data_IF_577173437515
#
_entry.id   IF_577173437515
#
_cell.length_a   1.000
_cell.length_b   1.000
_cell.length_c   1.000
_cell.angle_alpha   90.00
_cell.angle_beta   90.00
_cell.angle_gamma   90.00
#
_symmetry.space_group_name_H-M   'P 1'
#
loop_
_entity.id
_entity.type
_entity.pdbx_description
1 polymer ?
#
# COMPACT_ATOMS: atom_id res chain seq x y z
N UNK A 1 35.51 17.45 -56.38
CA UNK A 1 35.87 15.36 -55.83
C UNK A 1 35.05 16.11 -54.68
N UNK A 2 33.56 16.60 -54.01
CA UNK A 2 33.35 16.86 -52.74
C UNK A 2 32.23 16.33 -52.15
N UNK A 3 32.18 14.96 -52.31
CA UNK A 3 30.39 14.24 -52.58
C UNK A 3 31.28 12.85 -51.50
N UNK A 4 32.37 13.00 -51.38
CA UNK A 4 32.38 11.82 -50.02
C UNK A 4 32.60 11.90 -48.86
N UNK A 5 32.10 13.62 -48.10
CA UNK A 5 32.59 13.81 -46.62
C UNK A 5 31.55 14.13 -46.32
N UNK A 6 30.20 13.98 -46.81
CA UNK A 6 28.84 13.97 -46.24
C UNK A 6 28.02 12.51 -45.74
N UNK A 7 29.18 11.38 -46.13
CA UNK A 7 28.19 10.22 -46.39
C UNK A 7 28.33 9.34 -45.01
N UNK A 8 29.56 9.61 -43.87
CA UNK A 8 30.12 9.03 -42.83
C UNK A 8 29.01 8.84 -42.01
N UNK A 9 28.47 10.22 -41.42
CA UNK A 9 28.15 10.31 -40.18
C UNK A 9 26.40 9.62 -40.16
N UNK A 10 25.78 9.11 -40.92
CA UNK A 10 24.48 8.92 -41.09
C UNK A 10 24.49 7.19 -40.96
N UNK A 11 25.82 6.46 -40.38
CA UNK A 11 25.92 5.21 -40.31
C UNK A 11 25.91 4.58 -39.23
N UNK A 12 25.89 5.48 -37.59
CA UNK A 12 26.31 5.32 -36.38
C UNK A 12 25.04 6.02 -35.32
N UNK A 13 23.95 6.22 -36.09
CA UNK A 13 22.47 6.66 -35.57
C UNK A 13 21.58 5.18 -35.67
N UNK A 14 21.86 3.86 -36.30
CA UNK A 14 21.36 2.55 -36.00
C UNK A 14 21.99 1.48 -34.66
N UNK A 15 22.75 2.16 -33.23
CA UNK A 15 23.44 1.41 -32.71
C UNK A 15 22.72 1.39 -31.31
N UNK A 16 21.49 2.07 -31.13
CA UNK A 16 20.87 2.74 -30.02
C UNK A 16 19.64 2.45 -29.97
N UNK A 17 19.13 1.06 -29.84
CA UNK A 17 17.89 0.64 -28.82
C UNK A 17 18.19 -0.78 -28.61
N UNK A 18 19.19 -0.93 -27.85
CA UNK A 18 19.22 -3.02 -27.03
C UNK A 18 17.74 -2.92 -25.96
N UNK A 19 16.56 -3.13 -26.46
CA UNK A 19 16.00 -3.69 -26.06
C UNK A 19 16.71 -4.55 -24.42
N UNK A 20 17.02 -4.07 -23.33
CA UNK A 20 16.87 -5.35 -22.22
C UNK A 20 15.81 -6.76 -22.01
N UNK A 21 16.01 -7.46 -23.20
CA UNK A 21 15.11 -8.30 -22.81
C UNK A 21 15.93 -9.25 -21.18
N UNK A 22 15.04 -9.13 -20.28
CA UNK A 22 15.49 -9.99 -19.07
C UNK A 22 14.95 -11.29 -19.66
N UNK A 23 15.85 -12.02 -20.02
CA UNK A 23 15.24 -13.10 -19.75
C UNK A 23 14.59 -14.27 -18.87
N UNK A 24 13.81 -13.86 -19.14
CA UNK A 24 13.05 -15.45 -18.49
C UNK A 24 13.53 -16.61 -19.08
N UNK A 25 13.81 -17.30 -18.18
CA UNK A 25 14.41 -18.71 -19.11
C UNK A 25 12.92 -19.09 -19.26
N UNK A 26 12.47 -19.54 -20.31
CA UNK A 26 11.86 -19.86 -21.30
C UNK A 26 11.17 -21.67 -21.01
N UNK A 27 12.19 -21.96 -20.43
CA UNK A 27 11.72 -23.12 -20.05
C UNK A 27 10.98 -23.42 -18.79
N UNK A 28 10.46 -22.11 -18.20
CA UNK A 28 9.53 -22.43 -16.49
C UNK A 28 8.36 -21.83 -17.02
N UNK A 29 7.67 -21.47 -18.73
CA UNK A 29 6.41 -21.01 -18.94
C UNK A 29 5.73 -22.85 -19.18
N UNK A 30 5.90 -23.99 -18.63
CA UNK A 30 5.12 -25.06 -18.92
C UNK A 30 3.90 -25.14 -18.34
N UNK A 31 2.33 -24.57 -19.01
CA UNK A 31 1.06 -25.22 -18.82
C UNK A 31 0.71 -23.87 -18.47
N UNK A 32 0.56 -22.97 -17.98
CA UNK A 32 -0.02 -21.57 -17.67
C UNK A 32 -0.41 -21.60 -15.82
N UNK A 33 0.91 -22.45 -14.90
CA UNK A 33 0.24 -22.78 -13.64
C UNK A 33 2.10 -22.18 -13.09
N UNK A 34 1.41 -20.85 -12.91
CA UNK A 34 2.51 -20.22 -12.17
C UNK A 34 2.68 -20.93 -10.79
N UNK A 35 3.91 -21.96 -10.42
CA UNK A 35 4.31 -22.08 -9.22
C UNK A 35 3.30 -21.29 -7.90
N UNK A 36 2.59 -21.13 -6.69
CA UNK A 36 2.40 -20.92 -5.90
C UNK A 36 3.54 -19.79 -5.20
N UNK A 37 4.88 -20.67 -4.68
CA UNK A 37 5.79 -19.86 -4.53
C UNK A 37 6.49 -18.74 -4.78
N UNK A 38 6.58 -18.77 -6.57
CA UNK A 38 7.11 -18.11 -7.63
C UNK A 38 6.09 -16.73 -7.47
N UNK A 39 4.94 -17.03 -7.49
CA UNK A 39 4.01 -15.83 -7.41
C UNK A 39 4.14 -14.93 -5.90
N UNK A 40 4.43 -16.05 -4.91
CA UNK A 40 4.41 -15.25 -3.56
C UNK A 40 6.22 -14.59 -3.65
N UNK A 41 7.12 -15.20 -3.94
CA UNK A 41 8.46 -14.41 -3.97
C UNK A 41 8.29 -13.20 -4.37
N UNK A 42 7.60 -13.18 -5.89
CA UNK A 42 7.37 -11.75 -6.81
C UNK A 42 6.75 -10.77 -5.86
N UNK A 43 5.59 -11.26 -5.32
CA UNK A 43 4.35 -10.35 -4.55
C UNK A 43 5.50 -9.44 -3.62
N UNK A 44 6.32 -10.58 -2.52
CA UNK A 44 7.26 -10.14 -1.51
C UNK A 44 8.29 -9.62 -1.86
N UNK A 45 8.89 -9.80 -3.21
CA UNK A 45 10.19 -8.74 -3.88
C UNK A 45 9.23 -7.23 -4.32
N UNK A 46 8.18 -7.14 -4.75
CA UNK A 46 7.62 -5.73 -5.36
C UNK A 46 6.98 -5.34 -3.99
N UNK A 47 6.69 -5.87 -2.81
CA UNK A 47 6.41 -5.06 -1.82
C UNK A 47 7.68 -4.00 -1.19
N UNK A 48 8.63 -4.81 -1.09
CA UNK A 48 9.65 -4.09 -0.84
C UNK A 48 10.24 -2.83 -1.60
N UNK A 49 9.80 -3.28 -3.07
CA UNK A 49 10.11 -2.20 -3.65
C UNK A 49 9.02 -0.49 -3.31
N UNK A 50 7.91 -0.74 -2.95
CA UNK A 50 6.91 0.25 -2.53
C UNK A 50 7.39 1.19 -1.42
N UNK A 51 8.06 2.41 -1.97
CA UNK A 51 8.46 3.54 -1.25
C UNK A 51 7.59 4.25 -1.09
N UNK A 52 6.66 4.64 -1.16
CA UNK A 52 5.56 5.78 -1.03
C UNK A 52 4.16 4.85 -1.68
N UNK A 53 3.36 5.57 -1.32
CA UNK A 53 2.32 4.76 -1.34
C UNK A 53 1.14 5.95 -1.03
N UNK A 54 -0.15 6.56 -2.36
CA UNK A 54 -1.14 7.51 -2.30
C UNK A 54 -2.29 7.07 -2.63
N UNK A 55 -3.17 6.38 -1.58
CA UNK A 55 -4.50 5.73 -2.23
C UNK A 55 -5.69 6.20 -0.83
N UNK A 56 -6.92 5.95 -2.61
CA UNK A 56 -8.09 6.88 -1.61
C UNK A 56 -8.82 5.60 -1.93
N UNK A 57 -9.77 5.71 -0.79
CA UNK A 57 -11.16 4.77 -0.80
C UNK A 57 -12.58 5.08 0.18
N UNK A 58 -13.19 4.17 -0.10
CA UNK A 58 -14.55 4.58 0.61
C UNK A 58 -14.71 3.62 1.63
N UNK A 59 -15.09 3.40 3.25
CA UNK A 59 -15.01 2.84 4.14
C UNK A 59 -16.57 2.68 4.33
N UNK A 60 -17.18 1.51 4.60
CA UNK A 60 -18.44 1.51 5.29
C UNK A 60 -18.53 1.22 6.56
N UNK A 61 -19.34 1.87 7.80
CA UNK A 61 -19.03 1.71 8.69
C UNK A 61 -20.37 1.12 8.87
N UNK A 62 -20.95 -0.45 9.56
CA UNK A 62 -22.37 -0.69 9.44
C UNK A 62 -22.29 -1.58 11.07
N UNK A 63 -23.08 -0.34 11.94
CA UNK A 63 -23.04 -1.32 13.69
C UNK A 63 -25.11 -0.67 13.63
N UNK A 64 -25.29 -1.61 14.86
CA UNK A 64 -27.01 -1.32 15.01
C UNK A 64 -27.39 -0.04 15.02
N UNK A 65 -26.43 0.77 15.34
CA UNK A 65 -26.92 2.25 15.53
C UNK A 65 -26.28 3.61 14.68
N UNK A 66 -25.59 2.51 13.92
CA UNK A 66 -24.97 3.53 12.72
C UNK A 66 -24.85 2.64 11.16
N UNK A 67 -24.91 3.52 10.45
CA UNK A 67 -25.04 2.96 9.09
C UNK A 67 -24.48 3.91 7.95
N UNK A 68 -23.09 4.23 8.23
CA UNK A 68 -22.37 5.18 7.55
C UNK A 68 -21.54 5.03 5.85
N UNK A 69 -21.12 5.90 5.33
CA UNK A 69 -20.20 5.85 4.63
C UNK A 69 -19.28 6.97 5.05
N UNK A 70 -17.85 6.77 4.86
CA UNK A 70 -16.88 8.00 5.07
C UNK A 70 -15.41 7.23 3.64
N UNK A 71 -14.94 8.80 3.34
CA UNK A 71 -13.98 8.54 2.57
C UNK A 71 -12.96 8.53 3.23
N UNK A 72 -11.41 8.15 2.56
CA UNK A 72 -10.28 8.32 3.01
C UNK A 72 -9.09 8.24 2.54
N UNK A 73 -8.57 9.04 2.65
CA UNK A 73 -7.18 9.15 1.74
C UNK A 73 -5.70 8.50 2.35
N UNK A 74 -5.30 7.63 2.35
CA UNK A 74 -3.65 6.84 3.20
C UNK A 74 -2.64 7.23 2.40
N UNK A 75 -1.63 8.41 2.69
CA UNK A 75 -0.62 8.42 1.70
C UNK A 75 0.73 7.76 3.16
N UNK A 76 1.52 6.76 2.54
CA UNK A 76 2.33 5.77 2.98
C UNK A 76 3.72 6.48 2.48
N UNK A 77 4.89 6.89 3.59
CA UNK A 77 6.34 6.55 2.96
C UNK A 77 7.00 5.37 4.07
N UNK A 78 7.05 4.66 3.10
CA UNK A 78 8.48 4.11 4.02
C UNK A 78 9.54 4.28 4.35
N UNK A 79 10.19 3.71 5.11
CA UNK A 79 10.17 3.02 6.52
C UNK A 79 8.85 3.72 7.61
N UNK A 80 8.84 5.06 7.16
CA UNK A 80 8.85 5.23 8.87
C UNK A 80 7.45 6.03 8.95
N UNK A 81 6.25 6.55 8.14
CA UNK A 81 5.15 7.43 7.97
C UNK A 81 4.07 7.15 7.30
N UNK A 82 3.17 7.21 8.21
CA UNK A 82 1.62 6.74 7.68
C UNK A 82 0.74 7.81 8.11
N UNK A 83 0.31 8.52 6.97
CA UNK A 83 -0.93 9.60 7.33
C UNK A 83 -2.25 9.05 6.81
N UNK A 84 -3.24 8.71 7.43
CA UNK A 84 -4.85 8.56 6.77
C UNK A 84 -5.26 10.02 7.14
N UNK A 85 -5.93 10.55 5.78
CA UNK A 85 -7.67 11.59 6.56
C UNK A 85 -8.50 10.66 6.06
N UNK A 86 -9.36 11.09 7.20
CA UNK A 86 -10.87 10.73 7.06
C UNK A 86 -12.07 11.77 6.96
N UNK A 87 -12.73 11.75 5.46
CA UNK A 87 -13.80 12.45 4.87
C UNK A 87 -15.29 12.02 5.45
N UNK A 88 -16.06 13.14 5.93
CA UNK A 88 -17.51 12.66 5.75
C UNK A 88 -17.98 13.18 4.33
N UNK A 89 -19.41 13.06 4.33
CA UNK A 89 -20.09 13.66 3.38
C UNK A 89 -19.81 14.81 2.59
N UNK A 90 -19.65 15.34 2.01
CA UNK A 90 -19.43 16.55 0.76
C UNK A 90 -17.65 16.74 1.52
N UNK A 91 -17.00 16.42 1.46
CA UNK A 91 -15.43 16.51 1.61
C UNK A 91 -15.32 16.80 3.18
N UNK A 92 -16.30 17.17 4.05
CA UNK A 92 -15.92 17.55 5.36
C UNK A 92 -14.78 16.83 6.07
N UNK A 93 -14.03 16.95 6.84
CA UNK A 93 -12.70 16.55 7.63
C UNK A 93 -13.24 15.66 8.71
N UNK A 94 -13.06 14.53 8.81
CA UNK A 94 -13.41 14.23 10.29
C UNK A 94 -12.22 13.81 11.43
N UNK A 95 -11.40 13.41 10.72
CA UNK A 95 -10.02 13.27 11.44
C UNK A 95 -8.86 12.90 10.84
N UNK A 96 -7.89 13.26 11.07
CA UNK A 96 -6.24 12.85 10.71
C UNK A 96 -5.92 12.03 11.70
N UNK A 97 -4.95 11.08 11.21
CA UNK A 97 -4.28 10.16 11.55
C UNK A 97 -2.45 10.24 10.92
N UNK A 98 -1.55 10.62 11.90
CA UNK A 98 -0.34 10.31 11.55
C UNK A 98 0.54 9.26 12.50
N UNK A 99 0.26 8.53 11.91
CA UNK A 99 1.45 7.26 12.80
C UNK A 99 2.75 7.00 12.62
N UNK A 100 3.94 7.41 13.15
CA UNK A 100 5.80 7.32 12.95
C UNK A 100 6.02 5.94 13.73
N UNK A 101 6.84 5.51 13.38
CA UNK A 101 7.61 4.75 14.16
C UNK A 101 7.68 4.79 15.42
N UNK A 102 7.59 6.19 16.41
CA UNK A 102 7.43 6.07 17.21
C UNK A 102 6.82 7.29 17.90
N UNK A 103 5.85 7.49 17.44
CA UNK A 103 4.76 8.19 18.07
C UNK A 103 3.20 8.23 17.11
N UNK A 104 2.22 8.38 17.54
CA UNK A 104 1.12 8.87 16.72
C UNK A 104 0.36 10.18 17.17
N UNK A 105 -0.42 10.91 16.10
CA UNK A 105 -1.47 11.99 16.09
C UNK A 105 -2.37 11.61 15.75
N UNK A 106 -3.16 12.04 16.32
CA UNK A 106 -4.90 11.49 15.97
C UNK A 106 -5.99 13.07 16.02
N UNK A 107 -5.89 13.42 15.37
CA UNK A 107 -7.17 14.84 15.32
C UNK A 107 -8.42 15.04 14.92
N UNK A 108 -8.96 14.91 15.60
CA UNK A 108 -10.55 15.22 15.57
C UNK A 108 -11.13 16.44 15.52
N UNK A 109 -11.88 16.68 13.98
CA UNK A 109 -11.71 17.73 13.76
C UNK A 109 -13.22 18.89 14.31
N UNK A 110 -14.19 17.29 14.85
CA UNK A 110 -15.20 18.40 15.61
C UNK A 110 -15.50 18.59 16.20
N UNK A 111 -14.63 18.07 17.18
CA UNK A 111 -13.93 18.27 18.80
C UNK A 111 -12.34 19.81 18.94
N UNK A 112 -12.18 19.72 17.61
CA UNK A 112 -10.98 20.74 17.43
C UNK A 112 -10.17 19.97 18.37
N UNK A 113 -9.91 18.54 18.94
CA UNK A 113 -9.06 17.82 19.90
C UNK A 113 -7.71 17.07 18.67
N UNK A 114 -6.45 17.74 19.45
CA UNK A 114 -5.64 16.37 19.13
C UNK A 114 -4.96 15.60 19.93
N UNK A 115 -4.85 14.32 20.08
CA UNK A 115 -4.51 12.94 20.69
C UNK A 115 -3.13 12.86 19.89
N UNK A 116 -2.45 12.92 21.51
CA UNK A 116 -0.47 12.14 20.86
C UNK A 116 -0.24 11.36 21.95
N UNK A 117 0.60 10.32 20.99
CA UNK A 117 0.84 9.19 21.80
C UNK A 117 2.60 8.71 21.14
N UNK A 118 3.14 7.85 22.05
CA UNK A 118 3.95 6.57 22.14
C UNK A 118 3.70 5.94 21.12
N UNK A 119 3.78 5.16 19.78
CA UNK A 119 4.00 4.05 19.42
C UNK A 119 3.89 2.92 20.41
N UNK A 120 3.51 2.36 21.16
CA UNK A 120 3.95 1.21 21.36
C UNK A 120 2.81 0.26 21.32
N UNK A 121 2.66 -1.10 21.50
CA UNK A 121 1.93 -2.36 20.98
C UNK A 121 0.91 -2.15 21.69
N UNK A 122 0.93 -1.62 23.32
CA UNK A 122 -0.31 -1.52 24.41
C UNK A 122 -1.35 -0.41 23.59
N UNK A 123 -0.72 1.02 23.20
CA UNK A 123 -1.21 2.00 22.81
C UNK A 123 -2.34 1.62 21.62
N UNK A 124 -1.81 1.07 20.68
CA UNK A 124 -2.33 0.68 19.38
C UNK A 124 -3.17 -0.46 19.34
N UNK A 125 -2.95 -1.20 20.15
CA UNK A 125 -3.81 -2.39 20.47
C UNK A 125 -5.31 -2.14 21.61
N UNK A 126 -5.27 -1.34 22.20
CA UNK A 126 -6.44 -0.85 22.80
C UNK A 126 -7.08 0.29 22.35
N UNK A 127 -6.80 1.14 20.99
CA UNK A 127 -7.14 2.03 19.80
C UNK A 127 -8.12 0.67 19.35
N UNK A 128 -7.23 -0.02 18.16
CA UNK A 128 -8.08 -1.10 17.33
C UNK A 128 -8.33 -1.92 18.06
N UNK A 129 -8.16 -2.39 19.29
CA UNK A 129 -8.97 -3.87 19.95
C UNK A 129 -8.42 -5.14 19.19
N UNK A 130 -6.98 -5.38 18.71
CA UNK A 130 -6.28 -5.92 18.41
C UNK A 130 -4.70 -5.97 18.11
N UNK A 131 -4.26 -6.68 18.54
CA UNK A 131 -2.84 -6.79 18.58
C UNK A 131 -1.97 -6.89 17.30
N UNK A 132 -1.81 -5.11 16.95
CA UNK A 132 -1.36 -4.69 15.62
C UNK A 132 -0.15 -3.95 15.85
N UNK A 133 1.23 -4.27 15.52
CA UNK A 133 2.08 -3.30 15.46
C UNK A 133 1.69 -2.07 14.38
N UNK A 134 2.60 -1.20 14.25
CA UNK A 134 2.71 -0.29 13.66
C UNK A 134 3.09 -0.62 11.62
N UNK A 135 4.28 -1.38 12.16
CA UNK A 135 4.53 -2.60 10.81
C UNK A 135 3.36 -3.04 9.65
N UNK A 136 2.29 -3.59 11.03
CA UNK A 136 1.11 -4.44 10.55
C UNK A 136 0.10 -3.55 9.88
N UNK A 137 -0.16 -2.71 10.49
CA UNK A 137 -1.22 -0.89 10.07
C UNK A 137 -0.44 -0.61 9.03
N UNK A 138 1.06 -0.40 8.64
CA UNK A 138 1.46 0.02 7.73
C UNK A 138 1.77 -0.89 6.07
N UNK A 139 2.43 -2.01 6.50
CA UNK A 139 1.63 -3.02 5.38
C UNK A 139 0.05 -3.37 5.27
N UNK A 140 -0.85 -3.41 5.98
CA UNK A 140 -1.90 -3.11 5.29
C UNK A 140 -2.58 -2.28 4.75
N UNK A 141 -2.43 -1.04 4.67
CA UNK A 141 -2.69 0.10 3.90
C UNK A 141 -1.79 0.06 2.75
N UNK A 142 -0.72 -0.88 2.64
CA UNK A 142 0.20 -0.71 0.89
C UNK A 142 -0.76 -2.28 0.54
N UNK A 143 -2.01 -2.85 1.19
CA UNK A 143 -2.27 -3.96 0.48
C UNK A 143 -0.62 -5.55 0.69
N UNK A 144 0.21 -5.13 1.80
CA UNK A 144 1.44 -5.56 1.16
C UNK A 144 1.21 -6.86 2.58
N UNK A 145 0.19 -7.45 2.74
CA UNK A 145 -0.49 -8.27 3.80
C UNK A 145 1.01 -8.88 3.92
N UNK A 146 1.64 -9.60 5.16
CA UNK A 146 2.70 -10.57 4.94
C UNK A 146 2.04 -12.53 4.74
N UNK A 147 2.15 -12.59 3.54
CA UNK A 147 1.54 -14.57 3.59
C UNK A 147 2.49 -15.15 4.35
N UNK A 148 3.71 -15.11 4.33
CA UNK A 148 4.83 -16.25 4.87
C UNK A 148 4.42 -16.77 6.47
N UNK A 149 4.42 -15.60 7.29
CA UNK A 149 3.22 -16.15 8.45
C UNK A 149 1.89 -16.44 8.31
N UNK A 150 1.51 -18.03 8.50
CA UNK A 150 0.34 -18.43 7.99
C UNK A 150 -0.91 -18.01 8.94
N UNK A 151 -1.04 -16.42 8.81
CA UNK A 151 -1.57 -15.61 9.14
C UNK A 151 -2.80 -15.79 7.76
N UNK A 152 -3.56 -17.01 7.78
CA UNK A 152 -4.97 -17.28 7.59
C UNK A 152 -6.21 -16.74 8.59
N UNK A 153 -6.38 -15.16 8.24
CA UNK A 153 -6.97 -14.41 9.53
C UNK A 153 -8.61 -15.27 9.81
N UNK A 154 -8.77 -16.06 10.18
CA UNK A 154 -9.32 -17.16 10.43
C UNK A 154 -10.16 -16.85 11.96
N UNK A 155 -10.57 -15.79 12.10
CA UNK A 155 -11.27 -14.58 13.37
C UNK A 155 -11.71 -13.90 12.50
N UNK A 156 -11.45 -13.03 10.91
CA UNK A 156 -13.08 -12.29 10.90
C UNK A 156 -13.70 -13.53 10.96
N UNK A 157 -14.82 -13.15 12.16
CA UNK A 157 -15.87 -13.22 12.33
C UNK A 157 -16.47 -12.26 11.12
N UNK A 158 -16.92 -12.27 9.77
CA UNK A 158 -17.62 -11.52 9.06
C UNK A 158 -18.50 -11.69 9.04
N UNK A 159 -19.38 -11.73 10.10
CA UNK A 159 -20.63 -11.82 10.17
C UNK A 159 -21.60 -9.77 9.86
N UNK A 160 -20.63 -9.02 9.63
CA UNK A 160 -20.89 -8.01 8.78
C UNK A 160 -19.52 -7.04 8.80
N UNK A 161 -18.93 -6.66 7.61
CA UNK A 161 -18.18 -5.94 7.06
C UNK A 161 -17.53 -6.27 5.55
N UNK A 162 -18.35 -6.01 4.67
CA UNK A 162 -17.78 -6.45 3.04
C UNK A 162 -16.77 -5.09 2.85
N UNK A 163 -15.37 -5.19 2.99
CA UNK A 163 -14.50 -4.61 2.64
C UNK A 163 -14.20 -4.79 1.40
N UNK A 164 -14.95 -4.17 0.69
CA UNK A 164 -14.50 -4.06 -0.85
C UNK A 164 -13.23 -3.21 -1.22
N UNK A 165 -12.09 -3.78 -1.51
CA UNK A 165 -10.85 -3.08 -2.19
C UNK A 165 -11.01 -3.00 -3.47
N UNK A 166 -11.03 -2.14 -4.65
CA UNK A 166 -10.41 -2.28 -5.62
C UNK A 166 -9.63 -2.95 -6.44
#
# INVERSE_FOLDING_TARGET
MFLFFFALPLMFVWQGCATVEESIDDEEIVDGNIKPERLMKKMEANRRKIRTFDGKGEMHVVTPELDNTAFFQAILKRPDSLNINVYGPFGIELANVLLTETEFKFYESLNNTLYKGGVDDVALSNIFKMDLGFDDIRDAFAGAVNMTKGYIPNQWNLNSTKVIFP
#
